data_IF_180128604767
#
_entry.id   IF_180128604767
#
_cell.length_a   1.000
_cell.length_b   1.000
_cell.length_c   1.000
_cell.angle_alpha   90.00
_cell.angle_beta   90.00
_cell.angle_gamma   90.00
#
_symmetry.space_group_name_H-M   'P 1'
#
loop_
_entity.id
_entity.type
_entity.pdbx_description
1 polymer ?
#
# COMPACT_ATOMS: atom_id res chain seq x y z
N UNK A 1 -23.80 22.25 -59.36
CA UNK A 1 -23.24 22.87 -60.65
C UNK A 1 -22.19 23.14 -59.81
N UNK A 2 -20.64 23.70 -60.10
CA UNK A 2 -20.31 23.09 -61.51
C UNK A 2 -18.85 21.99 -61.23
N UNK A 3 -18.79 20.83 -60.98
CA UNK A 3 -18.14 20.43 -61.84
C UNK A 3 -16.28 20.42 -61.48
N UNK A 4 -15.40 19.32 -61.39
CA UNK A 4 -14.48 18.95 -62.11
C UNK A 4 -13.61 19.76 -62.28
N UNK A 5 -11.69 19.16 -62.10
CA UNK A 5 -11.49 17.32 -62.49
C UNK A 5 -10.25 17.35 -61.54
N UNK A 6 -9.59 16.26 -61.42
CA UNK A 6 -8.93 15.16 -62.42
C UNK A 6 -7.78 15.01 -62.58
N UNK A 7 -6.82 13.84 -61.76
CA UNK A 7 -5.95 13.25 -62.23
C UNK A 7 -4.97 12.38 -60.99
N UNK A 8 -4.61 10.83 -61.44
CA UNK A 8 -4.40 10.01 -60.31
C UNK A 8 -2.99 9.77 -61.81
N UNK A 9 -2.49 8.71 -61.77
CA UNK A 9 -1.13 8.82 -60.56
C UNK A 9 0.12 8.11 -61.32
N UNK A 10 1.37 8.27 -60.39
CA UNK A 10 2.30 6.93 -59.92
C UNK A 10 3.93 7.40 -59.30
N UNK A 11 4.14 6.78 -58.66
CA UNK A 11 5.44 6.75 -58.11
C UNK A 11 5.46 5.55 -56.92
N UNK A 12 5.69 4.50 -57.34
CA UNK A 12 6.16 3.41 -56.42
C UNK A 12 7.50 3.39 -56.05
N UNK A 13 8.14 3.45 -54.57
CA UNK A 13 9.41 2.78 -54.18
C UNK A 13 8.74 2.37 -52.76
N UNK A 14 9.06 0.90 -52.94
CA UNK A 14 9.01 0.39 -52.06
C UNK A 14 10.34 0.33 -51.16
N UNK A 15 10.28 1.12 -50.43
CA UNK A 15 11.61 1.07 -48.91
C UNK A 15 11.19 -0.07 -47.87
N UNK A 16 11.99 -1.23 -48.42
CA UNK A 16 11.85 -2.37 -46.96
C UNK A 16 12.34 -1.92 -45.55
N UNK A 17 11.97 -1.35 -44.98
CA UNK A 17 11.58 -1.08 -43.32
C UNK A 17 11.62 -2.03 -42.36
N UNK A 18 12.66 -2.83 -42.12
CA UNK A 18 12.70 -3.49 -41.49
C UNK A 18 11.89 -3.43 -40.08
N UNK A 19 10.53 -3.67 -40.06
CA UNK A 19 9.47 -3.71 -38.88
C UNK A 19 10.02 -4.53 -37.54
N UNK A 20 11.20 -5.54 -37.44
CA UNK A 20 11.41 -6.00 -36.20
C UNK A 20 12.10 -5.79 -35.20
N UNK A 21 12.66 -4.30 -35.23
CA UNK A 21 13.31 -3.59 -34.24
C UNK A 21 12.57 -2.80 -33.21
N UNK A 22 11.66 -2.59 -33.38
CA UNK A 22 10.52 -1.30 -32.73
C UNK A 22 9.72 -1.81 -31.63
N UNK A 23 9.41 -3.54 -31.25
CA UNK A 23 9.12 -3.90 -29.73
C UNK A 23 9.89 -3.90 -28.78
N UNK A 24 11.25 -4.40 -28.61
CA UNK A 24 12.37 -4.56 -27.98
C UNK A 24 12.75 -3.23 -27.18
N UNK A 25 12.87 -2.02 -28.06
CA UNK A 25 13.41 -1.15 -27.57
C UNK A 25 12.43 -0.36 -26.48
N UNK A 26 10.77 -0.26 -26.87
CA UNK A 26 9.73 0.18 -26.28
C UNK A 26 9.84 -0.91 -24.86
N UNK A 27 10.04 -2.03 -24.71
CA UNK A 27 10.07 -3.13 -23.86
C UNK A 27 10.85 -2.45 -22.72
N UNK A 28 12.25 -2.33 -23.14
CA UNK A 28 13.37 -2.06 -22.16
C UNK A 28 13.07 -0.47 -21.93
N UNK A 29 12.74 -0.05 -22.49
CA UNK A 29 12.33 1.51 -21.85
C UNK A 29 11.37 1.17 -20.66
N UNK A 30 9.93 0.52 -21.30
CA UNK A 30 9.24 0.44 -19.82
C UNK A 30 9.95 -0.60 -18.74
N UNK A 31 11.11 -1.00 -18.75
CA UNK A 31 11.39 -1.74 -17.57
C UNK A 31 12.43 -0.93 -16.75
N UNK A 32 13.10 0.13 -17.73
CA UNK A 32 13.75 0.85 -17.37
C UNK A 32 13.28 1.73 -16.09
N UNK A 33 12.36 2.40 -16.93
CA UNK A 33 11.11 3.28 -16.61
C UNK A 33 10.45 2.89 -15.16
N UNK A 34 9.61 1.74 -15.29
CA UNK A 34 9.35 0.75 -14.30
C UNK A 34 10.85 0.66 -12.78
N UNK A 35 11.82 0.78 -13.45
CA UNK A 35 12.70 0.09 -12.13
C UNK A 35 13.11 1.45 -11.39
N UNK A 36 13.34 2.66 -12.13
CA UNK A 36 13.40 3.86 -11.50
C UNK A 36 12.23 3.95 -10.95
N UNK A 37 11.04 3.52 -10.94
CA UNK A 37 9.95 4.12 -10.28
C UNK A 37 9.63 2.59 -8.90
N UNK A 38 10.63 1.73 -9.31
CA UNK A 38 10.54 0.77 -7.90
C UNK A 38 10.84 1.65 -6.81
N UNK A 39 11.99 2.02 -6.96
CA UNK A 39 13.20 2.60 -5.99
C UNK A 39 12.28 3.82 -5.67
N UNK A 40 11.81 4.56 -6.36
CA UNK A 40 11.03 5.96 -5.42
C UNK A 40 9.23 5.56 -4.71
N UNK A 41 9.02 4.21 -5.18
CA UNK A 41 7.76 3.79 -5.15
C UNK A 41 8.36 2.76 -3.26
N UNK A 42 9.30 2.18 -3.44
CA UNK A 42 9.65 1.82 -2.23
C UNK A 42 9.89 3.06 -0.78
N UNK A 43 10.25 4.23 -1.14
CA UNK A 43 10.59 4.96 -0.11
C UNK A 43 9.64 6.03 0.04
N UNK A 44 8.36 5.92 -0.81
CA UNK A 44 7.14 6.36 -0.66
C UNK A 44 6.11 5.47 0.21
N UNK A 45 6.52 4.54 1.13
CA UNK A 45 6.30 3.62 1.91
C UNK A 45 6.60 3.82 3.45
N UNK A 46 6.02 4.45 4.48
CA UNK A 46 6.33 4.25 5.50
C UNK A 46 5.70 2.90 6.35
N UNK A 47 6.47 2.19 7.01
CA UNK A 47 5.25 1.13 8.20
C UNK A 47 6.13 1.19 9.50
N UNK A 48 5.33 1.00 10.87
CA UNK A 48 5.35 1.08 11.84
C UNK A 48 4.93 -0.53 12.79
N UNK A 49 5.72 -0.72 13.55
CA UNK A 49 5.12 -1.84 14.03
C UNK A 49 4.99 -1.13 15.38
N UNK A 50 3.34 -1.44 16.16
CA UNK A 50 3.54 -0.63 17.59
C UNK A 50 3.89 -2.32 18.37
N UNK A 51 4.00 -2.12 19.60
CA UNK A 51 4.25 -3.04 20.24
C UNK A 51 4.16 -2.79 21.96
N UNK A 52 2.88 -3.08 22.65
CA UNK A 52 3.30 -3.08 24.06
C UNK A 52 4.48 -3.15 24.52
N UNK A 53 5.02 -2.41 25.59
CA UNK A 53 6.24 -2.73 26.37
C UNK A 53 5.64 -2.45 27.99
N UNK A 54 6.62 -3.10 28.55
CA UNK A 54 6.36 -2.95 30.29
C UNK A 54 6.68 -1.88 30.59
N UNK A 55 5.96 -1.10 31.71
CA UNK A 55 5.80 0.30 32.64
C UNK A 55 7.75 0.44 32.89
N UNK A 56 7.96 -0.57 33.51
CA UNK A 56 9.92 -0.73 33.59
C UNK A 56 10.49 -0.33 32.21
N UNK A 57 10.44 -1.51 30.99
CA UNK A 57 10.90 -1.02 29.90
C UNK A 57 10.59 0.53 29.43
N UNK A 58 9.68 1.10 29.53
CA UNK A 58 8.74 2.50 29.37
C UNK A 58 10.06 3.41 30.18
N UNK A 59 10.12 3.14 31.67
CA UNK A 59 11.31 4.27 32.15
C UNK A 59 12.37 3.61 32.29
N UNK A 60 12.73 2.68 31.94
CA UNK A 60 14.40 2.40 31.84
C UNK A 60 14.66 3.49 30.52
N UNK A 61 15.77 4.29 31.38
CA UNK A 61 16.86 5.33 30.53
C UNK A 61 17.20 4.75 29.37
N UNK A 62 16.38 5.90 28.26
CA UNK A 62 16.88 5.69 26.96
C UNK A 62 18.24 5.55 26.13
N UNK A 63 19.40 4.69 27.02
CA UNK A 63 20.06 4.47 26.52
C UNK A 63 20.99 3.60 25.47
N UNK A 64 20.04 2.55 25.23
CA UNK A 64 20.10 1.74 24.54
C UNK A 64 18.79 1.80 24.07
N UNK A 65 18.06 2.44 23.50
CA UNK A 65 16.45 2.51 22.35
C UNK A 65 17.41 3.22 21.25
N UNK A 66 17.53 2.43 20.09
CA UNK A 66 17.51 3.04 18.73
C UNK A 66 16.63 4.46 18.56
N UNK A 67 17.75 5.60 17.68
CA UNK A 67 16.93 7.07 17.89
C UNK A 67 15.94 6.70 17.40
N UNK A 68 15.78 5.45 15.75
CA UNK A 68 14.15 5.45 15.04
C UNK A 68 12.54 5.03 16.10
N UNK A 69 13.19 4.44 17.26
CA UNK A 69 12.38 4.08 18.23
C UNK A 69 11.31 4.71 19.19
N UNK A 70 10.28 5.12 19.15
CA UNK A 70 9.56 6.09 19.65
C UNK A 70 9.05 5.26 20.92
N UNK A 71 8.45 5.84 22.19
CA UNK A 71 7.32 5.52 23.15
C UNK A 71 6.88 5.84 23.12
N UNK A 72 5.11 5.39 23.80
CA UNK A 72 3.73 6.48 23.92
C UNK A 72 3.37 5.63 25.22
N UNK A 73 2.38 7.01 25.53
CA UNK A 73 1.36 6.14 26.63
C UNK A 73 -0.27 6.79 26.53
N UNK A 74 -0.75 5.56 25.82
CA UNK A 74 -2.31 5.35 25.18
C UNK A 74 -3.26 5.07 25.92
N UNK A 75 -3.89 5.84 26.22
CA UNK A 75 -5.64 5.05 26.68
C UNK A 75 -6.36 3.99 25.79
N UNK A 76 -6.39 3.43 26.20
CA UNK A 76 -6.79 1.94 25.68
C UNK A 76 -8.10 0.95 26.38
N UNK A 77 -9.43 1.82 26.17
CA UNK A 77 -10.09 1.18 27.18
C UNK A 77 -10.14 1.84 28.76
N UNK A 78 -9.76 3.08 28.66
CA UNK A 78 -9.70 3.80 30.05
C UNK A 78 -8.45 3.05 31.33
N UNK A 79 -7.61 2.47 30.44
CA UNK A 79 -6.29 2.13 31.40
C UNK A 79 -4.79 2.89 30.39
N UNK A 80 -3.90 2.99 31.14
CA UNK A 80 -3.23 4.01 30.18
C UNK A 80 -2.39 2.02 29.99
N UNK A 81 -1.74 2.76 28.77
CA UNK A 81 -0.72 1.15 28.19
C UNK A 81 0.58 2.50 27.79
N UNK A 82 1.62 1.19 27.58
CA UNK A 82 3.23 1.86 26.99
C UNK A 82 2.96 1.17 26.15
N UNK A 83 3.58 1.81 25.05
CA UNK A 83 3.95 1.54 23.42
C UNK A 83 5.34 1.69 22.83
N UNK A 84 6.04 0.64 22.19
CA UNK A 84 7.06 1.75 21.02
C UNK A 84 6.11 1.29 19.99
N UNK A 85 6.72 2.32 19.64
CA UNK A 85 6.55 2.70 17.75
C UNK A 85 8.18 2.19 17.53
N UNK A 86 8.04 1.32 16.40
CA UNK A 86 9.35 1.04 15.65
C UNK A 86 9.15 1.34 14.08
N UNK A 87 9.88 2.33 13.36
CA UNK A 87 10.22 2.31 12.35
C UNK A 87 10.52 1.47 11.12
N UNK A 88 10.02 0.71 10.21
CA UNK A 88 10.78 -0.20 9.03
C UNK A 88 9.96 -0.33 8.01
N UNK A 89 10.64 -1.09 7.06
CA UNK A 89 10.24 -0.99 5.99
C UNK A 89 8.61 -2.24 5.73
N UNK A 90 7.80 -1.90 4.76
CA UNK A 90 6.55 -3.31 4.96
C UNK A 90 6.64 -4.52 5.15
N UNK A 91 7.78 -4.62 4.20
CA UNK A 91 8.19 -6.63 4.22
C UNK A 91 8.85 -6.74 5.71
N UNK A 92 9.72 -5.93 6.33
CA UNK A 92 10.17 -6.21 7.86
C UNK A 92 9.18 -6.26 8.69
N UNK A 93 8.08 -5.51 8.87
CA UNK A 93 7.02 -5.11 9.56
C UNK A 93 5.78 -6.19 9.33
N UNK A 94 5.56 -7.08 8.63
CA UNK A 94 4.92 -7.69 8.14
C UNK A 94 5.30 -9.42 8.11
N UNK A 95 6.58 -9.48 8.24
CA UNK A 95 6.92 -10.84 8.23
C UNK A 95 6.48 -11.21 8.91
N UNK A 96 6.86 -12.72 8.33
CA UNK A 96 6.20 -14.11 9.03
C UNK A 96 4.89 -14.49 9.72
N UNK A 97 3.88 -13.01 9.00
CA UNK A 97 2.63 -12.94 9.01
C UNK A 97 1.52 -13.04 7.51
N UNK A 98 2.50 -13.34 6.82
CA UNK A 98 1.80 -12.96 5.33
C UNK A 98 0.94 -13.87 4.87
N UNK A 99 0.95 -15.22 5.58
CA UNK A 99 -0.40 -16.19 5.55
C UNK A 99 -1.42 -16.27 6.14
N UNK A 100 -1.44 -14.90 7.38
CA UNK A 100 -2.40 -14.84 8.25
C UNK A 100 -3.42 -14.13 7.43
N UNK A 101 -4.59 -14.77 7.55
CA UNK A 101 -5.94 -14.13 6.84
C UNK A 101 -6.86 -13.00 7.02
N UNK A 102 -7.37 -11.73 6.58
CA UNK A 102 -7.81 -10.59 6.95
C UNK A 102 -9.26 -10.86 6.68
N UNK A 103 -9.55 -10.96 7.81
CA UNK A 103 -11.11 -11.30 8.11
C UNK A 103 -11.62 -10.20 8.27
N UNK A 104 -11.35 -8.92 8.47
CA UNK A 104 -12.53 -7.73 8.28
C UNK A 104 -11.72 -6.64 7.94
N UNK A 105 -12.74 -5.56 8.06
CA UNK A 105 -11.56 -4.24 8.08
C UNK A 105 -12.69 -3.14 8.38
N UNK A 106 -12.40 -1.98 9.11
CA UNK A 106 -12.83 -0.66 9.77
C UNK A 106 -12.58 0.43 8.78
N UNK A 107 -13.58 0.99 8.16
CA UNK A 107 -13.10 2.56 7.80
C UNK A 107 -13.14 3.42 8.84
N UNK A 108 -11.88 4.20 8.89
CA UNK A 108 -11.86 5.73 10.06
C UNK A 108 -11.63 7.21 9.27
N UNK A 109 -12.43 8.19 9.81
CA UNK A 109 -12.45 8.92 9.20
C UNK A 109 -11.64 10.09 10.78
N UNK A 110 -10.80 11.24 10.22
CA UNK A 110 -10.08 11.96 10.77
C UNK A 110 -10.68 12.95 10.28
N UNK A 111 -11.25 14.22 11.09
CA UNK A 111 -11.12 15.35 11.03
C UNK A 111 -10.05 15.98 9.98
N UNK A 112 -9.58 17.16 9.15
CA UNK A 112 -8.79 17.58 7.96
C UNK A 112 -8.97 19.09 9.45
N UNK A 113 -10.09 19.81 9.72
CA UNK A 113 -9.67 20.92 10.84
C UNK A 113 -11.32 20.88 11.59
N UNK A 114 -11.35 21.12 12.77
CA UNK A 114 -11.91 21.31 13.90
C UNK A 114 -13.47 21.88 13.68
N UNK A 115 -12.72 23.36 12.84
CA UNK A 115 -13.70 24.27 12.88
C UNK A 115 -14.29 24.69 11.62
N UNK A 116 -14.67 23.58 10.74
CA UNK A 116 -15.10 23.13 9.44
C UNK A 116 -15.97 22.15 9.90
N UNK A 117 -17.62 23.16 9.68
CA UNK A 117 -19.04 22.50 10.04
C UNK A 117 -19.07 21.19 8.91
N UNK A 118 -17.73 20.85 7.72
CA UNK A 118 -18.66 20.49 6.27
C UNK A 118 -17.49 18.73 6.87
N UNK A 119 -17.68 18.58 7.45
CA UNK A 119 -16.60 17.05 8.25
C UNK A 119 -16.87 16.06 7.23
N UNK A 120 -18.14 15.97 6.76
CA UNK A 120 -18.49 14.83 5.63
C UNK A 120 -18.06 14.92 4.54
N UNK A 121 -17.70 16.04 4.02
CA UNK A 121 -16.74 16.20 2.38
C UNK A 121 -15.40 16.21 3.13
N UNK A 122 -15.00 17.09 3.50
CA UNK A 122 -13.10 16.88 3.77
C UNK A 122 -12.81 16.67 5.22
N UNK A 123 -12.68 14.92 4.98
CA UNK A 123 -12.22 13.36 6.13
C UNK A 123 -10.88 13.32 5.59
N UNK A 124 -9.80 12.90 6.30
CA UNK A 124 -8.98 11.80 6.04
C UNK A 124 -9.13 10.50 6.58
N UNK A 125 -8.75 9.36 5.46
CA UNK A 125 -9.44 8.50 5.30
C UNK A 125 -8.75 7.56 5.26
N UNK A 126 -8.91 6.63 6.21
CA UNK A 126 -8.02 5.13 6.44
C UNK A 126 -8.54 4.06 6.89
N UNK A 127 -8.09 2.65 6.26
CA UNK A 127 -8.84 1.39 6.87
C UNK A 127 -7.52 1.11 7.70
N UNK A 128 -8.71 0.04 8.78
CA UNK A 128 -8.17 -0.96 10.09
C UNK A 128 -8.53 -1.71 9.23
N UNK A 129 -7.33 -2.92 8.97
CA UNK A 129 -7.65 -4.21 8.78
C UNK A 129 -7.48 -5.52 9.43
N UNK A 130 -8.39 -6.28 9.83
CA UNK A 130 -8.53 -7.21 11.02
C UNK A 130 -7.44 -8.50 10.61
N UNK A 131 -6.32 -9.59 11.07
CA UNK A 131 -6.22 -9.94 10.94
C UNK A 131 -5.55 -10.82 11.86
N UNK A 132 -6.07 -12.27 11.63
CA UNK A 132 -5.96 -13.45 12.40
C UNK A 132 -4.60 -13.02 13.67
N UNK A 133 -5.35 -14.14 14.51
CA UNK A 133 -3.99 -13.91 15.51
C UNK A 133 -4.60 -12.76 16.54
N UNK A 134 -5.53 -12.20 16.51
CA UNK A 134 -6.03 -11.07 17.47
C UNK A 134 -4.81 -9.54 17.09
N UNK A 135 -4.26 -9.48 15.66
CA UNK A 135 -3.82 -8.52 15.41
C UNK A 135 -4.24 -7.79 14.48
N UNK A 136 -4.05 -6.54 14.08
CA UNK A 136 -4.57 -5.17 13.39
C UNK A 136 -3.11 -4.89 12.07
N UNK A 137 -3.92 -4.26 11.29
CA UNK A 137 -3.06 -3.38 9.85
C UNK A 137 -3.76 -2.36 9.68
N UNK A 138 -3.26 -1.04 9.91
CA UNK A 138 -3.78 0.22 9.72
C UNK A 138 -3.10 0.20 8.34
N UNK A 139 -4.05 1.16 7.45
CA UNK A 139 -3.15 1.46 6.03
C UNK A 139 -3.88 2.60 5.56
N UNK A 140 -3.17 3.93 5.26
CA UNK A 140 -3.43 4.38 4.81
C UNK A 140 -2.59 5.54 3.23
N UNK A 141 -2.83 6.59 2.94
CA UNK A 141 -1.95 7.58 1.90
C UNK A 141 -2.15 8.65 2.68
N UNK A 142 -0.71 9.27 3.06
CA UNK A 142 -1.38 11.01 3.21
C UNK A 142 0.50 11.68 3.05
N UNK A 143 0.34 12.86 2.24
CA UNK A 143 1.03 13.77 1.96
C UNK A 143 2.23 13.07 1.52
N UNK A 144 1.93 12.46 0.11
CA UNK A 144 2.49 11.62 -1.22
C UNK A 144 3.05 10.08 -0.33
N UNK A 145 2.81 9.63 0.77
CA UNK A 145 3.59 8.22 1.24
C UNK A 145 2.15 7.53 1.76
N UNK A 146 2.37 6.54 1.23
CA UNK A 146 1.57 5.04 1.85
C UNK A 146 1.93 5.19 3.26
N UNK A 147 1.40 4.80 4.47
CA UNK A 147 1.64 4.23 5.41
C UNK A 147 1.16 3.15 6.07
N UNK A 148 1.65 2.55 6.85
CA UNK A 148 1.15 1.01 7.28
C UNK A 148 1.33 1.10 8.76
N UNK A 149 0.93 0.60 9.74
CA UNK A 149 0.78 0.33 11.04
C UNK A 149 0.52 -1.00 11.65
N UNK A 150 1.38 -1.62 12.24
CA UNK A 150 0.99 -2.93 12.48
C UNK A 150 0.98 -3.43 13.92
N UNK A 151 0.29 -4.18 14.39
CA UNK A 151 0.68 -5.16 15.87
C UNK A 151 -0.59 -5.80 16.33
N UNK A 152 -0.65 -6.14 17.54
CA UNK A 152 -1.29 -6.57 18.77
C UNK A 152 -2.79 -5.10 18.36
N UNK A 153 -3.92 -6.23 18.06
CA UNK A 153 -5.41 -5.27 17.83
C UNK A 153 -5.64 -4.31 18.78
N UNK A 154 -5.62 -4.39 19.89
CA UNK A 154 -6.33 -3.16 20.68
C UNK A 154 -5.65 -2.37 21.08
N UNK A 155 -3.97 -2.33 21.25
CA UNK A 155 -3.17 -1.76 21.27
C UNK A 155 -2.90 -0.67 19.67
N UNK A 156 -2.97 -0.95 18.76
CA UNK A 156 -2.45 -0.67 17.14
C UNK A 156 -3.89 -0.19 17.08
N UNK A 157 -5.03 -0.24 17.29
CA UNK A 157 -6.48 0.24 16.61
C UNK A 157 -6.25 1.85 17.67
N UNK A 158 -6.23 1.68 19.33
CA UNK A 158 -5.95 2.50 19.71
C UNK A 158 -4.98 3.81 19.36
N UNK A 159 -3.98 3.20 19.13
CA UNK A 159 -2.92 3.64 18.46
C UNK A 159 -2.95 4.58 17.25
N UNK A 160 -3.36 3.73 16.42
CA UNK A 160 -3.95 4.44 14.46
C UNK A 160 -5.22 5.25 14.83
N UNK A 161 -5.74 5.10 15.49
CA UNK A 161 -7.03 6.47 16.64
C UNK A 161 -6.08 8.10 16.71
N UNK A 162 -5.34 7.98 17.27
CA UNK A 162 -4.59 9.01 17.79
C UNK A 162 -3.43 9.15 17.10
N UNK A 163 -2.31 8.65 16.24
CA UNK A 163 -1.44 8.70 15.32
C UNK A 163 -1.41 8.14 14.32
N UNK A 164 -0.50 8.87 13.67
CA UNK A 164 -0.22 8.30 12.15
C UNK A 164 1.39 7.30 12.14
N UNK A 165 1.64 6.92 11.26
CA UNK A 165 3.02 5.79 11.35
C UNK A 165 4.45 6.93 11.54
N UNK A 166 4.43 7.64 11.18
CA UNK A 166 5.44 8.80 11.67
C UNK A 166 5.41 9.12 13.22
N UNK A 167 4.06 8.73 13.95
CA UNK A 167 4.15 8.57 15.20
C UNK A 167 3.14 10.52 15.48
N UNK A 168 2.66 11.66 14.12
CA UNK A 168 2.23 12.47 14.40
C UNK A 168 1.19 12.21 14.75
N UNK A 169 0.79 12.76 15.89
CA UNK A 169 -0.63 13.08 16.29
C UNK A 169 -2.04 13.15 15.18
N UNK A 170 -2.86 12.82 15.18
CA UNK A 170 -3.85 12.87 14.55
C UNK A 170 -5.06 13.74 15.42
N UNK A 171 -5.68 14.09 14.18
CA UNK A 171 -7.27 15.26 15.04
C UNK A 171 -8.07 14.21 15.35
N UNK A 172 -9.28 13.78 15.93
CA UNK A 172 -10.65 13.75 16.17
C UNK A 172 -10.97 12.61 15.11
N UNK A 173 -10.58 11.30 15.42
CA UNK A 173 -10.85 10.06 14.74
C UNK A 173 -12.27 9.37 15.16
N UNK A 174 -12.82 8.98 14.19
CA UNK A 174 -14.09 8.13 14.62
C UNK A 174 -14.58 7.09 13.38
N UNK A 175 -14.36 5.66 14.05
CA UNK A 175 -15.27 4.60 13.36
C UNK A 175 -16.43 4.29 12.59
N UNK A 176 -16.02 4.84 10.92
CA UNK A 176 -17.35 5.21 10.51
C UNK A 176 -17.87 4.00 9.90
N UNK A 177 -17.35 2.71 9.14
CA UNK A 177 -18.17 1.35 8.97
C UNK A 177 -17.05 0.69 8.88
N UNK A 178 -17.55 -0.64 9.53
CA UNK A 178 -17.19 -1.98 9.75
C UNK A 178 -17.72 -3.26 9.16
N UNK A 179 -16.97 -4.28 8.53
CA UNK A 179 -17.69 -4.84 7.57
C UNK A 179 -16.44 -6.30 7.46
N UNK A 180 -17.27 -7.51 8.22
CA UNK A 180 -16.53 -8.69 8.20
C UNK A 180 -16.60 -9.13 6.48
N UNK A 181 -15.55 -9.93 6.08
CA UNK A 181 -14.94 -10.21 5.29
C UNK A 181 -15.14 -11.82 4.64
N UNK A 182 -15.44 -12.17 3.36
CA UNK A 182 -15.78 -13.87 3.38
C UNK A 182 -14.36 -14.12 3.16
N UNK A 183 -14.35 -15.25 4.00
CA UNK A 183 -13.48 -16.13 3.87
C UNK A 183 -12.26 -16.25 2.70
N UNK A 184 -12.65 -16.25 1.21
CA UNK A 184 -12.32 -16.43 0.30
C UNK A 184 -12.65 -15.58 -0.87
N UNK A 185 -12.28 -15.12 -1.97
CA UNK A 185 -12.41 -14.34 -2.89
C UNK A 185 -13.37 -14.92 -3.92
N UNK A 186 -12.95 -14.41 -4.92
CA UNK A 186 -14.15 -14.71 -6.12
C UNK A 186 -12.96 -16.07 -7.01
N UNK A 187 -11.95 -16.41 -6.71
CA UNK A 187 -11.54 -17.36 -7.32
C UNK A 187 -10.90 -18.49 -6.27
N UNK A 188 -11.83 -18.29 -5.00
CA UNK A 188 -11.75 -19.33 -4.40
C UNK A 188 -10.62 -19.01 -3.14
N UNK A 189 -9.20 -18.25 -3.42
CA UNK A 189 -8.13 -17.98 -2.33
C UNK A 189 -8.28 -17.25 -1.19
N UNK A 190 -7.61 -17.78 -0.03
CA UNK A 190 -7.70 -16.76 1.10
C UNK A 190 -7.43 -15.31 0.92
N UNK A 191 -7.86 -14.09 1.67
CA UNK A 191 -7.70 -12.80 1.40
C UNK A 191 -6.16 -12.69 2.69
N UNK A 192 -4.78 -12.80 2.34
CA UNK A 192 -4.36 -12.83 3.30
C UNK A 192 -3.40 -11.45 3.42
N UNK A 193 -2.33 -11.48 4.31
CA UNK A 193 -1.65 -9.93 4.43
C UNK A 193 -0.71 -10.39 3.09
N UNK A 194 0.07 -11.38 2.59
CA UNK A 194 1.02 -11.30 1.75
C UNK A 194 0.03 -11.24 0.34
N UNK A 195 -0.92 -11.05 0.34
CA UNK A 195 -1.74 -10.60 -1.21
C UNK A 195 -2.00 -9.43 -0.79
N UNK A 196 -2.67 -8.61 0.03
CA UNK A 196 -2.39 -7.32 0.27
C UNK A 196 -0.94 -6.75 0.30
N UNK A 197 -0.01 -7.18 0.04
CA UNK A 197 1.67 -7.22 0.01
C UNK A 197 1.82 -6.68 -1.66
N UNK A 198 1.12 -7.95 -1.99
CA UNK A 198 1.19 -8.20 -3.50
C UNK A 198 0.59 -6.96 -4.01
N UNK A 199 -0.58 -6.94 -3.72
CA UNK A 199 -1.55 -5.65 -3.61
C UNK A 199 -0.72 -4.35 -4.32
N UNK A 200 -0.12 -4.13 -2.70
CA UNK A 200 0.12 -3.12 -2.40
C UNK A 200 1.57 -2.60 -3.69
N UNK A 201 2.67 -3.61 -3.97
CA UNK A 201 3.94 -3.61 -4.64
C UNK A 201 3.13 -3.86 -6.25
N UNK A 202 2.13 -4.17 -6.82
CA UNK A 202 1.53 -4.68 -8.11
C UNK A 202 0.77 -3.41 -8.24
N UNK A 203 -0.68 -3.77 -8.92
CA UNK A 203 -1.90 -3.15 -9.14
C UNK A 203 -1.66 -1.63 -8.23
N UNK A 204 -1.26 -1.94 -6.98
CA UNK A 204 -1.75 -0.26 -6.60
C UNK A 204 -0.10 0.97 -7.07
N UNK A 205 0.86 0.11 -6.68
CA UNK A 205 2.60 0.43 -7.15
C UNK A 205 2.31 1.07 -8.51
N UNK A 206 1.69 1.02 -9.30
CA UNK A 206 1.40 0.84 -10.72
C UNK A 206 0.31 2.06 -11.29
N UNK A 207 -0.89 2.57 -10.64
CA UNK A 207 -1.21 3.84 -10.30
C UNK A 207 -0.93 4.31 -9.46
N UNK A 208 0.26 4.30 -8.31
CA UNK A 208 0.51 5.66 -7.61
C UNK A 208 0.75 6.94 -8.42
N UNK A 209 0.28 7.83 -7.99
CA UNK A 209 0.75 9.48 -7.69
C UNK A 209 1.25 10.47 -6.51
N UNK A 210 1.44 11.00 -7.09
CA UNK A 210 1.62 12.15 -5.99
C UNK A 210 0.52 12.78 -5.36
N UNK A 211 0.17 12.91 -4.16
CA UNK A 211 -1.19 13.36 -3.38
C UNK A 211 -1.88 14.56 -4.24
N UNK A 212 -2.70 14.29 -4.94
CA UNK A 212 -4.13 15.36 -5.14
C UNK A 212 -5.46 15.81 -4.56
N UNK A 213 -5.55 16.14 -3.93
CA UNK A 213 -6.94 16.57 -3.65
C UNK A 213 -7.92 15.88 -4.07
N UNK A 214 -7.91 16.41 -5.16
CA UNK A 214 -9.36 16.13 -6.43
C UNK A 214 -9.00 14.56 -6.81
N UNK A 215 -7.83 13.94 -7.49
CA UNK A 215 -7.60 12.57 -7.95
C UNK A 215 -7.06 11.68 -7.64
N UNK A 216 -5.97 11.91 -6.25
CA UNK A 216 -5.33 10.79 -6.02
C UNK A 216 -5.13 11.19 -4.53
N UNK A 217 -6.01 11.34 -3.19
CA UNK A 217 -6.05 11.35 -1.93
C UNK A 217 -6.41 10.11 -1.31
N UNK A 218 -6.32 10.53 0.17
CA UNK A 218 -6.67 9.64 1.01
C UNK A 218 -7.94 8.35 0.90
N UNK A 219 -9.17 9.16 0.18
CA UNK A 219 -10.25 8.75 0.11
C UNK A 219 -10.19 8.09 -1.42
N UNK A 220 -9.59 8.43 -1.97
CA UNK A 220 -8.98 7.22 -3.65
C UNK A 220 -8.17 6.03 -3.03
N UNK A 221 -7.58 5.96 -2.54
CA UNK A 221 -6.92 5.15 -1.69
C UNK A 221 -7.80 4.16 -0.78
N UNK A 222 -8.31 4.47 -0.04
CA UNK A 222 -9.69 3.56 0.60
C UNK A 222 -10.33 3.22 -0.07
N UNK A 223 -10.86 3.37 -1.05
CA UNK A 223 -11.66 3.36 -2.25
C UNK A 223 -11.55 2.14 -2.58
N UNK A 224 -10.09 2.13 -3.18
CA UNK A 224 -9.04 1.03 -4.39
C UNK A 224 -8.91 0.02 -2.99
N UNK A 225 -8.24 0.20 -1.74
CA UNK A 225 -8.21 -1.33 -1.16
C UNK A 225 -9.61 -1.37 -1.07
N UNK A 226 -10.62 -1.11 -0.35
CA UNK A 226 -12.21 -1.75 -0.27
C UNK A 226 -12.22 -2.46 -1.42
N UNK A 227 -12.15 -2.24 -2.63
CA UNK A 227 -12.28 -2.66 -4.19
C UNK A 227 -11.47 -3.54 -4.15
N UNK A 228 -10.20 -4.02 -3.84
CA UNK A 228 -9.27 -5.32 -3.65
C UNK A 228 -10.39 -6.15 -2.25
N UNK A 229 -10.36 -5.30 -0.90
CA UNK A 229 -10.50 -6.54 -0.17
C UNK A 229 -12.40 -6.84 -0.22
N UNK A 230 -12.76 -6.51 -1.02
CA UNK A 230 -14.29 -7.04 -1.41
C UNK A 230 -14.34 -7.99 -2.45
N UNK A 231 -13.67 -7.60 -3.26
CA UNK A 231 -13.57 -8.50 -4.92
C UNK A 231 -12.50 -9.56 -5.45
N UNK A 232 -11.67 -8.91 -4.26
CA UNK A 232 -10.38 -10.04 -4.71
C UNK A 232 -9.51 -9.72 -5.51
N UNK A 233 -9.90 -8.28 -6.12
CA UNK A 233 -9.16 -8.07 -7.69
C UNK A 233 -8.12 -8.01 -7.55
N UNK A 234 -7.08 -8.64 -7.54
CA UNK A 234 -5.71 -8.08 -8.00
C UNK A 234 -6.03 -7.68 -9.56
N UNK A 235 -6.10 -6.25 -10.01
CA UNK A 235 -6.09 -5.52 -11.50
C UNK A 235 -5.30 -6.49 -12.34
N UNK A 236 -5.24 -7.41 -12.77
CA UNK A 236 -4.68 -8.01 -14.44
C UNK A 236 -3.53 -8.25 -14.08
N UNK A 237 -2.38 -8.40 -12.93
CA UNK A 237 -1.69 -8.89 -12.97
C UNK A 237 -1.49 -9.85 -12.75
N UNK A 238 -0.78 -10.83 -13.51
CA UNK A 238 -0.41 -12.26 -12.73
C UNK A 238 0.78 -12.48 -11.79
N UNK A 239 0.67 -12.47 -10.34
CA UNK A 239 1.63 -12.21 -9.35
C UNK A 239 2.57 -12.95 -9.97
N UNK A 240 3.55 -12.54 -10.83
CA UNK A 240 5.22 -13.20 -10.65
C UNK A 240 5.32 -12.92 -9.14
N UNK A 241 4.56 -14.30 -8.45
CA UNK A 241 4.41 -14.04 -6.95
C UNK A 241 6.16 -13.63 -6.36
N UNK A 242 6.54 -12.30 -5.61
CA UNK A 242 7.41 -11.90 -4.85
C UNK A 242 8.81 -13.12 -4.87
N UNK A 243 7.91 -14.19 -4.49
CA UNK A 243 8.56 -15.62 -3.91
C UNK A 243 9.20 -16.20 -5.32
N UNK A 244 8.75 -16.11 -6.57
CA UNK A 244 9.12 -16.89 -7.33
C UNK A 244 10.24 -15.67 -7.88
N UNK A 245 10.15 -14.73 -7.60
CA UNK A 245 11.14 -13.37 -8.25
C UNK A 245 11.99 -13.92 -7.09
N UNK A 246 11.92 -13.99 -5.68
CA UNK A 246 13.19 -14.10 -4.72
C UNK A 246 13.75 -15.33 -5.21
N UNK A 247 13.08 -16.54 -4.95
CA UNK A 247 13.39 -17.51 -5.37
C UNK A 247 14.18 -17.89 -6.89
N UNK A 248 13.93 -17.60 -8.04
CA UNK A 248 14.56 -17.06 -9.22
C UNK A 248 16.12 -16.52 -8.91
N UNK A 249 15.79 -15.65 -8.10
CA UNK A 249 16.89 -14.26 -7.62
C UNK A 249 18.24 -15.24 -6.92
N UNK A 250 17.39 -15.95 -6.08
CA UNK A 250 18.74 -16.74 -4.96
C UNK A 250 19.16 -18.12 -5.44
N UNK A 251 18.38 -18.53 -6.32
CA UNK A 251 18.53 -19.43 -7.50
C UNK A 251 19.68 -19.24 -8.33
N UNK A 252 19.55 -18.38 -9.33
CA UNK A 252 20.39 -17.70 -10.36
C UNK A 252 21.09 -16.65 -10.17
N UNK A 253 21.69 -16.41 -9.08
CA UNK A 253 23.18 -15.57 -8.40
C UNK A 253 22.62 -14.03 -9.34
N UNK A 254 21.78 -13.80 -9.04
CA UNK A 254 21.41 -12.23 -10.42
C UNK A 254 21.29 -13.05 -11.65
N UNK A 255 21.59 -13.41 -11.86
CA UNK A 255 20.88 -13.76 -13.52
C UNK A 255 19.06 -13.53 -14.05
N UNK A 256 18.45 -12.20 -13.92
CA UNK A 256 17.45 -12.22 -13.82
C UNK A 256 16.79 -12.48 -15.36
N UNK A 257 18.23 -12.89 -16.57
CA UNK A 257 17.45 -12.73 -17.52
C UNK A 257 16.67 -14.24 -17.93
N UNK A 258 16.50 -14.72 -17.37
CA UNK A 258 16.33 -16.63 -17.53
C UNK A 258 14.80 -16.39 -16.41
N UNK A 259 14.33 -15.91 -15.89
CA UNK A 259 12.94 -16.09 -15.09
C UNK A 259 12.17 -16.60 -16.52
N UNK A 260 10.73 -17.55 -16.58
CA UNK A 260 9.84 -17.86 -17.70
C UNK A 260 9.06 -17.03 -17.78
N UNK A 261 8.93 -16.07 -18.62
CA UNK A 261 7.69 -15.40 -19.41
C UNK A 261 6.28 -15.73 -18.51
#
# INVERSE_FOLDING_TARGET
LLAKDGKAPLGDSSGFVDRRGGSLRLLFNNLVEGQLNLTSWTNSIQCALVREISQEEFEAKREFVPESDKDYALDVGGATRHVRLRTDCLGYVLFGVESRRITGYAECRAKMAEFLPWTALLYHSFLLLEVEGGQLLCSEKYNDELEAIFGEREVAQAFAMQFRATGQARRTTSEWRRAELRPFDDSGEPLTVGRFMDWVDGPYAKKYQPYDLLRMNCQHYTSDLLGFLERGQALGCPSLSRRRVLAAVQRDGLELSRAPE
#
